data_IF_971665804392
#
_entry.id   IF_971665804392
#
_cell.length_a   1.000
_cell.length_b   1.000
_cell.length_c   1.000
_cell.angle_alpha   90.00
_cell.angle_beta   90.00
_cell.angle_gamma   90.00
#
_symmetry.space_group_name_H-M   'P 1'
#
loop_
_entity.id
_entity.type
_entity.pdbx_description
1 polymer ?
#
# COMPACT_ATOMS: atom_id res chain seq x y z
N UNK A 1 -22.22 -11.13 -7.44
CA UNK A 1 -23.82 -10.50 -7.78
C UNK A 1 -23.76 -9.47 -8.58
N UNK A 2 -24.74 -9.55 -8.92
CA UNK A 2 -24.58 -7.97 -9.86
C UNK A 2 -25.12 -6.94 -9.41
N UNK A 3 -24.86 -5.59 -9.86
CA UNK A 3 -25.42 -4.26 -8.86
C UNK A 3 -26.62 -4.37 -9.20
N UNK A 4 -27.66 -4.15 -7.95
CA UNK A 4 -29.27 -4.56 -7.91
C UNK A 4 -29.19 -4.43 -6.41
N UNK A 5 -30.95 -3.71 -5.89
CA UNK A 5 -31.09 -3.09 -5.03
C UNK A 5 -30.71 -3.99 -3.75
N UNK A 6 -31.21 -5.38 -4.28
CA UNK A 6 -31.38 -6.54 -2.61
C UNK A 6 -29.45 -6.54 -2.93
N UNK A 7 -28.20 -6.59 -3.53
CA UNK A 7 -27.08 -6.52 -3.03
C UNK A 7 -26.43 -5.72 -2.91
N UNK A 8 -26.71 -4.36 -2.98
CA UNK A 8 -26.90 -2.55 -2.29
C UNK A 8 -26.67 -3.02 -1.11
N UNK A 9 -28.14 -3.46 -0.42
CA UNK A 9 -28.83 -3.67 0.58
C UNK A 9 -27.77 -4.52 1.58
N UNK A 10 -27.08 -5.79 1.32
CA UNK A 10 -26.78 -5.98 2.10
C UNK A 10 -24.88 -5.59 2.01
N UNK A 11 -24.68 -5.01 1.29
CA UNK A 11 -23.20 -3.99 1.28
C UNK A 11 -23.14 -2.70 2.61
N UNK A 12 -24.63 -2.20 2.27
CA UNK A 12 -25.19 -0.80 3.19
C UNK A 12 -24.91 -1.86 4.73
N UNK A 13 -25.73 -3.09 4.41
CA UNK A 13 -25.70 -3.65 5.81
C UNK A 13 -24.12 -3.91 6.47
N UNK A 14 -23.51 -4.56 5.46
CA UNK A 14 -22.05 -5.01 5.85
C UNK A 14 -21.22 -3.59 7.04
N UNK A 15 -21.33 -2.40 5.93
CA UNK A 15 -20.35 -1.02 5.75
C UNK A 15 -21.09 -0.61 7.30
N UNK A 16 -22.43 -0.80 7.65
CA UNK A 16 -23.11 -0.37 8.95
C UNK A 16 -22.73 -1.26 9.97
N UNK A 17 -22.20 -2.50 9.92
CA UNK A 17 -21.69 -3.53 10.72
C UNK A 17 -20.13 -2.86 11.00
N UNK A 18 -19.55 -2.64 10.13
CA UNK A 18 -17.95 -2.08 9.79
C UNK A 18 -17.67 -0.75 10.78
N UNK A 19 -19.34 0.26 10.33
CA UNK A 19 -18.89 1.35 11.07
C UNK A 19 -19.40 1.84 12.79
N UNK A 20 -20.26 1.05 13.02
CA UNK A 20 -20.95 0.95 13.99
C UNK A 20 -19.69 0.48 15.05
N UNK A 21 -19.00 -0.81 14.33
CA UNK A 21 -17.65 -0.94 15.22
C UNK A 21 -16.77 -0.41 15.92
N UNK A 22 -16.18 0.67 14.67
CA UNK A 22 -15.56 1.32 14.42
C UNK A 22 -15.80 2.54 15.44
N UNK A 23 -17.24 3.11 15.61
CA UNK A 23 -17.13 4.46 16.05
C UNK A 23 -17.36 3.58 17.33
N UNK A 24 -17.72 2.61 17.95
CA UNK A 24 -17.26 2.00 19.60
C UNK A 24 -16.29 1.89 19.65
N UNK A 25 -14.94 1.38 19.10
CA UNK A 25 -13.56 1.30 19.73
C UNK A 25 -13.21 2.64 19.52
N UNK A 26 -13.54 3.52 19.04
CA UNK A 26 -13.38 5.20 18.99
C UNK A 26 -13.64 5.04 20.24
N UNK A 27 -14.79 4.94 20.58
CA UNK A 27 -15.29 5.74 22.44
C UNK A 27 -14.46 4.67 23.56
N UNK A 28 -14.40 3.80 23.14
CA UNK A 28 -13.28 2.42 24.08
C UNK A 28 -12.29 3.62 24.14
N UNK A 29 -11.49 3.46 23.05
CA UNK A 29 -10.14 4.46 23.03
C UNK A 29 -9.98 5.57 23.85
N UNK A 30 -11.13 6.67 23.88
CA UNK A 30 -11.65 7.77 24.61
C UNK A 30 -11.49 7.33 25.95
N UNK A 31 -12.14 6.67 26.35
CA UNK A 31 -12.58 6.19 28.25
C UNK A 31 -11.39 5.50 28.75
N UNK A 32 -10.44 5.03 27.60
CA UNK A 32 -9.14 3.89 28.05
C UNK A 32 -8.64 4.97 28.47
N UNK A 33 -8.05 6.42 27.16
CA UNK A 33 -6.96 7.40 27.66
C UNK A 33 -7.48 8.50 28.49
N UNK A 34 -8.96 8.32 29.09
CA UNK A 34 -9.56 9.28 30.54
C UNK A 34 -8.99 8.35 31.38
N UNK A 35 -9.45 7.35 31.26
CA UNK A 35 -8.87 6.28 32.94
C UNK A 35 -7.46 6.52 33.08
N UNK A 36 -6.50 6.19 31.92
CA UNK A 36 -4.83 6.41 32.09
C UNK A 36 -4.56 8.01 32.65
N UNK A 37 -5.65 8.97 32.31
CA UNK A 37 -5.12 10.16 32.66
C UNK A 37 -5.69 10.29 34.20
N UNK A 38 -6.51 9.65 34.50
CA UNK A 38 -7.26 9.75 35.86
C UNK A 38 -6.93 9.17 37.02
N UNK A 39 -6.32 8.01 36.42
CA UNK A 39 -5.45 6.69 37.22
C UNK A 39 -6.60 6.06 37.63
N UNK A 40 -7.06 6.15 37.15
CA UNK A 40 -8.56 5.12 37.67
C UNK A 40 -8.09 3.70 37.79
N UNK A 41 -8.11 3.10 38.98
CA UNK A 41 -7.43 1.64 39.15
C UNK A 41 -8.39 0.54 39.06
N UNK A 42 -10.05 1.14 38.93
CA UNK A 42 -11.06 0.76 38.81
C UNK A 42 -11.70 0.19 37.28
N UNK A 43 -10.73 0.86 35.77
CA UNK A 43 -11.39 1.03 34.95
C UNK A 43 -10.92 -0.24 34.32
N UNK A 44 -11.76 -1.17 33.41
CA UNK A 44 -11.42 -2.37 32.95
C UNK A 44 -11.41 -2.04 31.63
N UNK A 45 -9.91 -2.32 30.27
CA UNK A 45 -9.64 -2.32 29.39
C UNK A 45 -10.67 -2.60 28.40
N UNK A 46 -10.64 -1.74 27.75
CA UNK A 46 -11.39 -2.46 26.61
C UNK A 46 -11.40 -3.63 25.37
N UNK A 47 -11.65 -4.69 25.94
CA UNK A 47 -11.28 -6.31 25.31
C UNK A 47 -11.26 -6.13 23.80
N UNK A 48 -11.98 -5.45 22.72
CA UNK A 48 -11.81 -5.49 21.82
C UNK A 48 -10.60 -4.15 21.06
N UNK A 49 -9.28 -4.68 21.78
CA UNK A 49 -8.12 -4.03 21.29
C UNK A 49 -7.25 -4.57 20.04
N UNK A 50 -7.11 -6.10 20.23
CA UNK A 50 -6.29 -6.84 18.88
C UNK A 50 -6.46 -6.22 17.91
N UNK A 51 -4.94 -6.85 17.29
CA UNK A 51 -4.17 -6.03 16.30
C UNK A 51 -4.82 -5.50 14.96
N UNK A 52 -5.98 -6.81 14.44
CA UNK A 52 -6.96 -6.67 13.77
C UNK A 52 -8.36 -7.09 13.73
N UNK A 53 -9.35 -6.28 13.67
CA UNK A 53 -10.63 -6.02 13.61
C UNK A 53 -11.49 -6.47 12.58
N UNK A 54 -11.38 -7.47 11.76
CA UNK A 54 -12.49 -8.13 11.02
C UNK A 54 -14.18 -8.09 11.57
N UNK A 55 -14.85 -7.38 11.39
CA UNK A 55 -16.17 -7.79 11.61
C UNK A 55 -16.86 -8.60 10.31
N UNK A 56 -16.76 -8.36 9.22
CA UNK A 56 -17.42 -8.86 8.21
C UNK A 56 -16.61 -9.53 6.69
N UNK A 57 -16.77 -10.81 6.88
CA UNK A 57 -15.85 -11.51 5.91
C UNK A 57 -17.31 -12.00 4.44
N UNK A 58 -16.87 -11.80 3.09
CA UNK A 58 -17.90 -11.60 2.09
C UNK A 58 -17.12 -12.84 1.11
N UNK A 59 -18.29 -13.72 1.64
CA UNK A 59 -17.54 -15.30 0.62
C UNK A 59 -18.40 -14.99 -0.92
N UNK A 60 -17.41 -15.27 -1.83
CA UNK A 60 -18.27 -15.09 -3.57
C UNK A 60 -17.40 -15.91 -4.44
N UNK A 61 -18.35 -16.39 -5.31
CA UNK A 61 -18.20 -17.46 -6.02
C UNK A 61 -16.81 -17.02 -7.24
N UNK A 62 -17.09 -15.99 -7.54
CA UNK A 62 -15.90 -16.11 -8.80
C UNK A 62 -14.84 -14.61 -8.26
N UNK A 63 -13.73 -14.90 -9.19
CA UNK A 63 -12.69 -13.88 -9.16
C UNK A 63 -13.45 -12.12 -9.13
N UNK A 64 -13.93 -12.37 -10.08
CA UNK A 64 -14.44 -10.71 -10.73
C UNK A 64 -15.58 -10.22 -9.61
N UNK A 65 -16.45 -11.08 -9.65
CA UNK A 65 -17.39 -11.07 -8.53
C UNK A 65 -17.00 -10.29 -6.94
N UNK A 66 -15.80 -10.87 -7.01
CA UNK A 66 -15.37 -10.08 -5.57
C UNK A 66 -14.86 -8.65 -5.86
N UNK A 67 -14.15 -8.12 -7.21
CA UNK A 67 -13.43 -7.25 -7.57
C UNK A 67 -14.71 -6.31 -7.37
N UNK A 68 -15.53 -6.56 -7.95
CA UNK A 68 -17.19 -5.50 -8.55
C UNK A 68 -17.71 -5.55 -6.71
N UNK A 69 -17.96 -6.39 -6.37
CA UNK A 69 -18.74 -6.17 -4.91
C UNK A 69 -17.01 -5.19 -4.20
N UNK A 70 -16.25 -5.28 -4.08
CA UNK A 70 -15.15 -4.54 -3.21
C UNK A 70 -15.42 -2.72 -4.15
N UNK A 71 -15.20 -2.51 -4.92
CA UNK A 71 -15.35 -1.35 -5.88
C UNK A 71 -16.68 -0.56 -5.24
N UNK A 72 -18.21 -1.53 -5.62
CA UNK A 72 -19.57 -1.03 -5.06
C UNK A 72 -19.79 -0.58 -3.80
N UNK A 73 -18.56 -1.38 -3.01
CA UNK A 73 -18.53 -1.35 -1.30
C UNK A 73 -17.67 0.49 -1.48
N UNK A 74 -16.75 0.45 -2.07
CA UNK A 74 -15.86 1.74 -1.55
C UNK A 74 -16.91 2.78 -2.40
N UNK A 75 -17.73 2.62 -3.48
CA UNK A 75 -18.36 3.70 -3.80
C UNK A 75 -19.62 4.22 -2.81
N UNK A 76 -20.26 3.76 -2.15
CA UNK A 76 -21.13 3.70 -0.84
C UNK A 76 -20.47 3.96 0.04
N UNK A 77 -19.17 4.60 0.54
CA UNK A 77 -18.71 4.56 1.27
C UNK A 77 -18.62 6.47 1.18
N UNK A 78 -19.22 6.92 2.28
CA UNK A 78 -19.41 8.76 2.25
C UNK A 78 -18.05 9.39 2.08
N UNK A 79 -17.44 10.48 1.47
CA UNK A 79 -16.07 11.04 1.03
C UNK A 79 -15.69 11.79 2.12
N UNK A 80 -16.35 11.53 3.28
CA UNK A 80 -16.17 12.38 4.83
C UNK A 80 -15.28 11.27 5.73
N UNK A 81 -15.15 9.99 5.08
CA UNK A 81 -14.36 8.81 6.15
C UNK A 81 -13.28 8.40 4.63
N UNK A 82 -12.34 8.24 5.43
CA UNK A 82 -10.93 7.71 4.63
C UNK A 82 -11.18 6.66 4.83
N UNK A 83 -11.35 5.79 3.34
CA UNK A 83 -11.09 4.42 2.99
C UNK A 83 -10.02 3.86 3.28
N UNK A 84 -9.05 3.12 3.91
CA UNK A 84 -7.70 2.63 3.57
C UNK A 84 -8.23 1.09 3.13
N UNK A 85 -7.86 0.39 1.68
CA UNK A 85 -7.95 -0.87 1.30
C UNK A 85 -6.60 -1.24 1.31
N UNK A 86 -6.66 -2.17 2.55
CA UNK A 86 -5.15 -2.88 2.77
C UNK A 86 -4.90 -4.02 1.81
N UNK A 87 -3.91 -3.71 1.24
CA UNK A 87 -3.29 -4.66 -0.02
C UNK A 87 -3.55 -4.33 -1.36
N UNK A 88 -4.07 -3.02 -1.54
CA UNK A 88 -4.81 -2.79 -2.49
C UNK A 88 -4.00 -3.39 -3.96
N UNK A 89 -2.95 -2.96 -3.79
CA UNK A 89 -2.31 -3.41 -4.96
C UNK A 89 -2.01 -4.85 -5.37
N UNK A 90 -2.42 -5.77 -4.30
CA UNK A 90 -2.36 -7.19 -4.22
C UNK A 90 -3.90 -7.92 -4.95
N UNK A 91 -4.64 -6.90 -4.46
CA UNK A 91 -6.07 -6.59 -4.74
C UNK A 91 -6.34 -6.78 -6.12
N UNK A 92 -5.69 -5.41 -6.77
CA UNK A 92 -5.69 -4.98 -8.24
C UNK A 92 -4.99 -6.27 -9.01
N UNK A 93 -3.87 -6.78 -8.68
CA UNK A 93 -3.23 -7.92 -9.85
C UNK A 93 -3.92 -8.78 -9.64
N UNK A 94 -4.47 -9.35 -8.47
CA UNK A 94 -5.35 -10.77 -8.02
C UNK A 94 -6.58 -10.60 -8.47
N UNK A 95 -7.53 -9.60 -8.88
CA UNK A 95 -8.91 -9.46 -9.35
C UNK A 95 -9.71 -8.82 -9.78
N UNK A 96 -8.26 -7.88 -10.27
CA UNK A 96 -9.05 -6.55 -10.85
C UNK A 96 -9.43 -7.89 -12.38
N UNK A 97 -10.52 -7.02 -13.71
CA UNK A 97 -10.63 -7.68 -14.96
C UNK A 97 -8.96 -7.57 -15.27
N UNK A 98 -8.70 -8.51 -15.61
CA UNK A 98 -7.72 -8.16 -17.09
C UNK A 98 -8.08 -7.46 -18.08
N UNK A 99 -7.66 -6.67 -17.92
CA UNK A 99 -7.75 -5.27 -18.97
C UNK A 99 -7.01 -6.12 -20.25
N UNK A 100 -8.43 -6.18 -21.21
CA UNK A 100 -8.30 -6.52 -22.99
C UNK A 100 -7.00 -5.16 -23.09
N UNK A 101 -5.74 -5.35 -22.73
CA UNK A 101 -4.86 -4.65 -23.65
C UNK A 101 -4.98 -5.09 -25.13
N UNK A 102 -6.24 -4.18 -25.53
CA UNK A 102 -6.22 -3.54 -26.71
C UNK A 102 -4.65 -2.99 -26.75
N UNK A 103 -3.84 -3.61 -27.15
CA UNK A 103 -2.42 -3.63 -27.33
C UNK A 103 -2.59 -2.58 -29.08
N UNK A 104 -3.04 -1.38 -28.30
CA UNK A 104 -2.26 -0.26 -29.76
C UNK A 104 -0.75 -0.34 -29.72
N UNK A 105 -0.34 -1.62 -30.15
CA UNK A 105 1.20 -1.82 -30.39
C UNK A 105 1.18 -0.88 -31.86
N UNK A 106 1.35 -0.15 -31.36
CA UNK A 106 3.00 1.78 -31.38
C UNK A 106 3.87 0.50 -31.44
N UNK A 107 4.26 -0.01 -32.70
CA UNK A 107 5.56 -1.00 -32.80
C UNK A 107 6.19 0.46 -33.50
N UNK A 108 7.63 1.24 -32.84
CA UNK A 108 7.82 1.89 -33.85
C UNK A 108 8.79 1.43 -34.80
N UNK A 109 8.36 0.50 -35.82
CA UNK A 109 8.43 0.26 -37.14
C UNK A 109 9.23 1.46 -38.28
N UNK A 110 11.08 1.54 -37.69
CA UNK A 110 11.59 1.80 -38.76
C UNK A 110 11.61 3.42 -39.21
N UNK A 111 12.74 3.83 -38.60
CA UNK A 111 13.49 5.53 -39.36
C UNK A 111 15.00 4.99 -38.92
N UNK A 112 15.64 4.85 -40.06
CA UNK A 112 16.81 4.55 -40.72
C UNK A 112 18.32 5.19 -39.74
N UNK A 113 19.08 4.49 -39.51
CA UNK A 113 20.04 4.73 -39.81
C UNK A 113 20.97 4.93 -40.97
N UNK A 114 21.00 6.48 -40.96
CA UNK A 114 22.21 7.74 -41.66
C UNK A 114 22.07 9.16 -41.59
N UNK A 115 23.01 9.61 -40.66
CA UNK A 115 23.19 10.70 -40.17
C UNK A 115 24.69 11.22 -40.29
N UNK A 116 25.44 10.38 -38.86
CA UNK A 116 26.31 10.27 -38.07
C UNK A 116 27.80 10.43 -38.90
N UNK A 117 27.68 9.83 -39.84
CA UNK A 117 29.40 9.21 -40.58
C UNK A 117 29.83 10.55 -41.11
N UNK A 118 29.37 11.74 -40.61
CA UNK A 118 29.52 13.07 -41.35
C UNK A 118 30.39 14.19 -40.37
N UNK A 119 30.71 13.47 -39.00
CA UNK A 119 31.19 14.42 -37.84
C UNK A 119 31.98 14.37 -36.85
N UNK A 120 32.72 12.75 -37.69
CA UNK A 120 33.74 12.20 -36.57
C UNK A 120 34.58 12.14 -37.30
N UNK A 121 35.04 12.67 -38.36
CA UNK A 121 36.41 12.80 -39.43
C UNK A 121 36.81 14.16 -38.65
N UNK A 122 36.88 14.56 -37.89
CA UNK A 122 37.39 16.16 -37.11
C UNK A 122 37.23 16.49 -35.49
N UNK A 123 37.75 15.27 -34.41
CA UNK A 123 38.58 15.64 -33.79
C UNK A 123 38.75 14.44 -32.98
N UNK A 124 39.93 13.81 -32.33
CA UNK A 124 40.63 14.32 -31.45
C UNK A 124 40.85 13.42 -30.25
N UNK A 125 42.03 12.64 -30.16
CA UNK A 125 42.52 12.19 -29.52
C UNK A 125 41.86 12.31 -27.76
N UNK A 126 41.96 11.36 -26.90
CA UNK A 126 43.08 10.80 -25.78
C UNK A 126 42.01 9.86 -24.89
N UNK A 127 42.81 8.93 -24.15
CA UNK A 127 42.68 8.97 -23.10
C UNK A 127 41.87 7.54 -22.35
N UNK A 128 42.35 6.49 -21.68
CA UNK A 128 42.22 5.68 -20.76
C UNK A 128 41.71 4.58 -20.78
N UNK A 129 42.37 3.27 -20.53
CA UNK A 129 41.66 2.13 -20.59
C UNK A 129 40.58 1.57 -19.36
N UNK A 130 40.15 0.10 -19.39
CA UNK A 130 39.10 -0.33 -18.37
C UNK A 130 40.02 -1.21 -16.92
N UNK A 131 39.57 -1.20 -16.39
CA UNK A 131 39.63 -2.27 -15.45
C UNK A 131 39.60 -1.71 -14.10
N UNK A 132 39.24 -2.55 -12.51
CA UNK A 132 38.70 -4.08 -12.48
C UNK A 132 37.30 -4.29 -12.04
N UNK A 133 37.23 -5.59 -12.01
CA UNK A 133 36.39 -6.36 -11.10
C UNK A 133 37.38 -6.59 -9.66
N UNK A 134 36.64 -6.99 -8.58
CA UNK A 134 36.98 -7.78 -7.64
C UNK A 134 36.16 -7.44 -6.61
N UNK A 135 35.89 -8.70 -6.16
CA UNK A 135 35.12 -9.28 -4.83
C UNK A 135 35.65 -8.84 -3.58
N UNK A 136 35.34 -8.22 -2.78
CA UNK A 136 35.55 -8.65 -1.35
C UNK A 136 34.43 -7.92 0.06
N UNK A 137 34.38 -9.18 0.83
CA UNK A 137 33.62 -8.71 2.14
C UNK A 137 33.75 -7.26 2.65
N UNK A 138 32.40 -6.93 3.64
CA UNK A 138 32.37 -6.38 4.37
C UNK A 138 31.06 -6.52 5.23
N UNK A 139 31.17 -7.95 6.20
CA UNK A 139 30.85 -7.82 7.11
C UNK A 139 31.92 -7.17 8.24
N UNK A 140 31.29 -5.44 8.92
CA UNK A 140 31.58 -5.44 10.00
C UNK A 140 31.40 -3.75 9.77
N UNK A 141 29.83 -3.37 9.26
CA UNK A 141 29.91 -1.62 10.12
C UNK A 141 29.09 -1.85 10.97
N UNK A 142 28.92 -2.40 12.15
CA UNK A 142 27.87 -2.24 13.04
C UNK A 142 28.11 -1.64 14.55
N UNK A 143 29.37 -1.58 14.61
CA UNK A 143 30.22 -1.35 16.06
C UNK A 143 30.98 -0.24 16.30
N UNK A 144 31.08 0.90 15.21
CA UNK A 144 31.57 1.83 15.36
C UNK A 144 31.18 3.68 15.44
N UNK A 145 29.52 3.46 15.96
CA UNK A 145 28.73 5.16 16.25
C UNK A 145 28.05 4.93 17.37
N UNK A 146 28.74 4.16 18.40
CA UNK A 146 28.08 4.15 19.62
C UNK A 146 28.53 4.53 20.52
N UNK A 147 29.79 5.76 20.26
CA UNK A 147 30.74 5.85 21.41
C UNK A 147 31.15 7.40 21.48
N UNK A 148 30.26 8.10 20.77
CA UNK A 148 30.56 9.77 20.52
C UNK A 148 29.80 10.77 21.03
N UNK A 149 28.64 10.13 21.63
CA UNK A 149 27.70 10.88 22.96
C UNK A 149 27.23 10.84 23.79
N UNK A 150 28.86 10.84 24.63
CA UNK A 150 28.62 10.43 26.18
C UNK A 150 29.79 11.81 26.57
N UNK A 151 30.11 12.61 26.39
CA UNK A 151 31.68 13.60 26.16
C UNK A 151 31.20 15.22 26.21
N UNK A 152 29.76 15.78 25.81
CA UNK A 152 29.46 17.26 26.32
C UNK A 152 28.50 17.62 26.97
N UNK A 153 28.47 17.11 27.86
CA UNK A 153 28.02 18.30 28.99
C UNK A 153 28.44 18.11 29.97
N UNK A 154 29.69 18.85 30.52
CA UNK A 154 30.48 19.56 31.82
C UNK A 154 30.18 20.92 32.07
#
# INVERSE_FOLDING_TARGET
>A
LAPGAVGDAYLLHCLNHALKTRDLIGKGAERESEAIRTKNAAFEPSRDQGFTRPKVLLLLPTRNSAWRTVQRLLEMCPASQTVEVANRERLDRGFAPDGDSSDEGEDPLFEELDSDEAARAASGSSGAEEAPCAASDSSSQIAASAQRAASDQA
#
